data_IF_718064392865
#
_entry.id   IF_718064392865
#
_cell.length_a   1.000
_cell.length_b   1.000
_cell.length_c   1.000
_cell.angle_alpha   90.00
_cell.angle_beta   90.00
_cell.angle_gamma   90.00
#
_symmetry.space_group_name_H-M   'P 1'
#
loop_
_entity.id
_entity.type
_entity.pdbx_description
1 polymer ?
#
# COMPACT_ATOMS: atom_id res chain seq x y z
N UNK A 1 -10.25 11.55 6.20
CA UNK A 1 -8.94 12.14 5.97
C UNK A 1 -7.69 10.94 5.08
N UNK A 2 -8.11 11.66 3.92
CA UNK A 2 -6.86 10.05 2.93
C UNK A 2 -5.65 11.05 2.86
N UNK A 3 -4.58 10.27 3.94
CA UNK A 3 -3.15 10.82 3.26
C UNK A 3 -2.40 10.16 2.37
N UNK A 4 -2.25 11.01 1.12
CA UNK A 4 -1.80 10.58 0.27
C UNK A 4 -0.43 11.01 -0.17
N UNK A 5 0.68 9.99 0.55
CA UNK A 5 2.18 10.08 1.10
C UNK A 5 3.06 10.33 -0.06
N UNK A 6 2.58 9.78 -0.83
CA UNK A 6 3.38 9.42 -2.42
C UNK A 6 2.92 9.05 -3.48
N UNK A 7 3.29 9.59 -4.93
CA UNK A 7 2.61 8.86 -6.01
C UNK A 7 3.84 7.59 -6.39
N UNK A 8 3.40 6.25 -6.41
CA UNK A 8 4.37 5.58 -6.40
C UNK A 8 4.31 4.63 -7.73
N UNK A 9 5.24 3.90 -8.57
CA UNK A 9 5.22 3.25 -9.69
C UNK A 9 4.82 1.65 -9.60
N UNK A 10 3.97 2.02 -9.99
CA UNK A 10 3.63 0.01 -10.65
C UNK A 10 4.83 -0.56 -11.61
N UNK A 11 5.45 -1.59 -10.51
CA UNK A 11 6.90 -2.47 -11.54
C UNK A 11 6.61 -3.24 -12.20
N UNK A 12 7.71 -3.99 -12.40
CA UNK A 12 7.37 -5.08 -13.47
C UNK A 12 6.44 -6.46 -12.59
N UNK A 13 5.40 -6.90 -13.05
CA UNK A 13 4.89 -8.17 -11.82
C UNK A 13 3.64 -7.31 -11.52
N UNK A 14 3.22 -6.23 -11.40
CA UNK A 14 2.31 -5.43 -11.06
C UNK A 14 1.93 -4.72 -9.83
N UNK A 15 3.65 -4.98 -9.11
CA UNK A 15 3.83 -4.81 -7.83
C UNK A 15 3.91 -3.33 -7.54
N UNK A 16 3.16 -3.21 -6.25
CA UNK A 16 3.68 -1.56 -5.75
C UNK A 16 4.63 -1.53 -4.14
N UNK A 17 5.59 -1.26 -4.20
CA UNK A 17 6.19 -0.38 -3.19
C UNK A 17 5.58 0.45 -2.31
N UNK A 18 5.33 -0.22 -1.12
CA UNK A 18 4.63 0.73 0.12
C UNK A 18 5.96 1.67 0.35
N UNK A 19 5.44 3.21 0.76
CA UNK A 19 6.43 3.99 1.31
C UNK A 19 7.21 3.62 2.62
N UNK A 20 8.61 3.87 2.73
CA UNK A 20 8.39 3.24 4.51
C UNK A 20 7.82 3.99 5.57
N UNK A 21 7.72 5.75 5.44
CA UNK A 21 7.07 6.10 6.26
C UNK A 21 5.26 5.65 6.48
N UNK A 22 4.44 4.88 5.14
CA UNK A 22 3.39 4.04 5.47
C UNK A 22 3.91 3.10 6.43
N UNK A 23 4.26 2.05 6.15
CA UNK A 23 4.81 1.22 6.96
C UNK A 23 5.74 1.28 8.26
N UNK A 24 6.20 1.97 8.46
CA UNK A 24 6.90 2.51 9.75
C UNK A 24 5.43 2.75 10.66
N UNK A 25 4.51 3.68 10.28
CA UNK A 25 2.80 3.90 10.75
C UNK A 25 2.18 2.85 11.46
N UNK A 26 2.13 2.05 10.62
CA UNK A 26 1.08 1.17 10.66
C UNK A 26 1.80 -0.55 10.68
N UNK A 27 3.17 -0.17 11.30
CA UNK A 27 3.67 -1.37 11.75
C UNK A 27 3.61 -2.63 11.20
N UNK A 28 3.67 -2.49 9.96
CA UNK A 28 4.01 -3.39 9.15
C UNK A 28 5.29 -3.88 8.48
N UNK A 29 5.70 -5.22 8.38
CA UNK A 29 7.25 -6.00 8.62
C UNK A 29 6.74 -6.90 7.53
N UNK A 30 8.13 -7.08 6.97
CA UNK A 30 7.94 -8.35 5.79
C UNK A 30 7.54 -9.42 5.99
N UNK A 31 6.68 -10.41 5.71
CA UNK A 31 6.22 -11.38 5.71
C UNK A 31 4.69 -11.35 6.45
N UNK A 32 4.22 -10.08 6.31
CA UNK A 32 2.63 -9.70 6.84
C UNK A 32 2.07 -10.03 5.98
N UNK A 33 0.65 -10.84 5.87
CA UNK A 33 -0.43 -10.52 5.21
C UNK A 33 -1.14 -9.43 5.14
N UNK A 34 -1.51 -8.74 4.25
CA UNK A 34 -2.58 -7.70 3.82
C UNK A 34 -3.55 -8.59 3.10
N UNK A 35 -5.16 -7.65 3.07
CA UNK A 35 -6.07 -7.85 2.26
C UNK A 35 -6.25 -6.74 1.52
N UNK A 36 -6.36 -7.26 -0.08
CA UNK A 36 -6.16 -6.17 -1.09
C UNK A 36 -7.54 -6.45 -1.71
N UNK A 37 -8.55 -5.67 -1.86
CA UNK A 37 -9.76 -5.17 -2.35
C UNK A 37 -9.99 -4.03 -3.52
N UNK A 38 -10.96 -3.69 -4.10
CA UNK A 38 -11.52 -2.68 -4.27
C UNK A 38 -12.68 -2.16 -3.97
N UNK A 39 -12.64 -0.66 -3.89
CA UNK A 39 -13.76 -0.36 -3.39
C UNK A 39 -13.94 1.09 -3.49
N UNK A 40 -15.15 1.41 -4.69
CA UNK A 40 -15.28 3.07 -4.87
C UNK A 40 -13.89 3.15 -6.10
N UNK A 41 -13.88 2.67 -6.70
CA UNK A 41 -12.83 2.51 -7.84
C UNK A 41 -11.41 2.80 -7.66
N UNK A 42 -10.96 2.73 -5.84
CA UNK A 42 -10.07 2.59 -5.94
C UNK A 42 -9.60 0.99 -4.96
N UNK A 43 -7.90 0.96 -4.85
CA UNK A 43 -7.68 -0.23 -4.65
C UNK A 43 -7.24 0.02 -3.14
N UNK A 44 -7.91 -0.96 -2.09
CA UNK A 44 -7.54 -0.78 -0.24
C UNK A 44 -6.65 -1.97 -0.02
N UNK A 45 -5.97 -1.24 0.53
CA UNK A 45 -4.77 -2.65 1.44
C UNK A 45 -5.02 -1.99 3.25
N UNK A 46 -5.56 -3.20 3.26
CA UNK A 46 -5.95 -3.73 4.77
C UNK A 46 -4.92 -4.43 5.87
#
# INVERSE_FOLDING_TARGET
>A
MVFCLSIVKVTRKRQITLPKEICDRLNIVPGDYVKVYVENGKIIVE
#
